data_IF_479689500725
#
_entry.id   IF_479689500725
#
_cell.length_a   1.000
_cell.length_b   1.000
_cell.length_c   1.000
_cell.angle_alpha   90.00
_cell.angle_beta   90.00
_cell.angle_gamma   90.00
#
_symmetry.space_group_name_H-M   'P 1'
#
loop_
_entity.id
_entity.type
_entity.pdbx_description
1 polymer ?
#
# COMPACT_ATOMS: atom_id res chain seq x y z
N UNK A 1 11.65 2.97 19.21
CA UNK A 1 11.72 4.01 18.60
C UNK A 1 10.30 4.61 17.41
N UNK A 2 9.86 5.55 17.97
CA UNK A 2 8.56 6.10 17.32
C UNK A 2 8.25 6.64 16.17
N UNK A 3 9.32 7.59 16.31
CA UNK A 3 9.37 8.43 14.95
C UNK A 3 10.63 8.46 14.38
N UNK A 4 10.77 8.71 13.10
CA UNK A 4 12.08 8.28 12.45
C UNK A 4 12.10 9.23 11.10
N UNK A 5 13.50 10.15 10.53
CA UNK A 5 13.09 10.48 9.40
C UNK A 5 13.20 9.28 7.87
N UNK A 6 12.36 9.47 6.66
CA UNK A 6 12.56 8.70 6.37
C UNK A 6 14.00 7.85 5.76
N UNK A 7 14.60 8.92 5.16
CA UNK A 7 15.72 8.93 4.00
C UNK A 7 16.65 7.90 4.76
N UNK A 8 16.93 7.54 6.08
CA UNK A 8 18.04 6.77 6.65
C UNK A 8 17.34 5.40 6.70
N UNK A 9 16.14 5.32 6.33
CA UNK A 9 15.53 3.47 6.02
C UNK A 9 15.08 3.12 4.92
N UNK A 10 15.35 4.00 3.57
CA UNK A 10 15.42 3.68 2.23
C UNK A 10 16.08 2.79 1.77
N UNK A 11 15.50 1.58 1.82
CA UNK A 11 15.80 0.05 1.14
C UNK A 11 14.83 -0.77 0.10
N UNK A 12 15.35 -1.82 -0.51
CA UNK A 12 14.52 -2.73 -1.99
C UNK A 12 13.92 -3.60 -1.58
N UNK A 13 13.11 -4.62 -1.64
CA UNK A 13 12.22 -5.49 -0.96
C UNK A 13 13.34 -6.73 -0.78
N UNK A 14 14.91 -6.76 -1.86
CA UNK A 14 15.70 -8.14 -1.41
C UNK A 14 16.94 -7.08 -0.62
N UNK A 15 17.19 -6.35 -0.35
CA UNK A 15 17.64 -6.23 0.98
C UNK A 15 16.81 -5.87 2.66
N UNK A 16 15.71 -6.79 2.23
CA UNK A 16 15.08 -6.70 3.69
C UNK A 16 15.81 -8.16 4.28
N UNK A 17 16.17 -7.79 5.86
CA UNK A 17 16.60 -9.00 6.35
C UNK A 17 15.27 -9.86 7.29
N UNK A 18 13.59 -9.42 7.08
CA UNK A 18 12.51 -9.74 7.21
C UNK A 18 11.49 -10.98 6.38
N UNK A 19 11.67 -11.19 5.56
CA UNK A 19 11.70 -12.29 4.57
C UNK A 19 12.57 -12.99 4.12
N UNK A 20 12.71 -14.53 4.13
CA UNK A 20 13.08 -15.42 3.25
C UNK A 20 13.20 -14.91 1.69
N UNK A 21 14.09 -15.67 1.18
CA UNK A 21 14.43 -15.50 -0.56
C UNK A 21 13.07 -16.14 -1.11
N UNK A 22 12.49 -17.05 -0.51
CA UNK A 22 11.52 -17.38 -1.13
C UNK A 22 9.78 -16.59 -0.67
N UNK A 23 9.99 -16.38 0.50
CA UNK A 23 9.32 -15.44 0.75
C UNK A 23 9.10 -13.94 0.00
N UNK A 24 10.29 -13.17 0.15
CA UNK A 24 10.64 -12.38 -1.51
C UNK A 24 10.35 -12.36 -2.31
N UNK A 25 10.59 -13.44 -3.03
CA UNK A 25 10.15 -14.47 -4.14
C UNK A 25 8.68 -13.82 -4.37
N UNK A 26 7.83 -14.77 -3.65
CA UNK A 26 6.37 -14.61 -3.34
C UNK A 26 5.70 -13.07 -3.45
N UNK A 27 6.46 -12.25 -2.43
CA UNK A 27 6.03 -10.78 -2.24
C UNK A 27 6.45 -10.38 -3.75
N UNK A 28 6.91 -10.26 -4.19
CA UNK A 28 7.73 -9.62 -6.18
C UNK A 28 6.72 -10.50 -6.82
N UNK A 29 6.48 -11.64 -6.84
CA UNK A 29 5.31 -12.37 -7.76
C UNK A 29 4.54 -11.81 -7.55
N UNK A 30 3.67 -11.82 -6.39
CA UNK A 30 2.05 -11.29 -6.28
C UNK A 30 2.00 -10.16 -6.04
N UNK A 31 3.17 -9.01 -5.71
CA UNK A 31 2.57 -7.74 -5.53
C UNK A 31 3.24 -6.90 -7.04
N UNK A 32 4.07 -6.92 -7.62
CA UNK A 32 4.77 -6.82 -8.90
C UNK A 32 3.99 -7.44 -10.59
N UNK A 33 4.39 -8.97 -10.42
CA UNK A 33 4.90 -9.63 -11.24
C UNK A 33 3.16 -10.06 -12.36
N UNK A 34 2.71 -10.70 -11.17
CA UNK A 34 1.17 -11.33 -11.19
C UNK A 34 0.65 -10.33 -10.40
N UNK A 35 0.16 -8.96 -9.94
CA UNK A 35 0.06 -8.09 -9.41
C UNK A 35 -1.50 -8.06 -10.15
N UNK A 36 -2.35 -7.47 -9.16
CA UNK A 36 -3.74 -6.99 -9.83
C UNK A 36 -3.76 -6.09 -10.43
N UNK A 37 -3.13 -4.97 -10.62
CA UNK A 37 -3.00 -4.13 -11.23
C UNK A 37 -3.16 -3.93 -13.16
N UNK A 38 -3.74 -3.14 -13.20
CA UNK A 38 -3.77 -2.82 -15.21
C UNK A 38 -2.58 -2.45 -15.57
N UNK A 39 -1.45 -2.30 -15.00
CA UNK A 39 -0.25 -2.24 -15.68
C UNK A 39 0.38 -3.14 -15.58
N UNK A 40 0.31 -4.63 -14.89
CA UNK A 40 1.07 -5.67 -14.47
C UNK A 40 1.35 -6.71 -16.29
N UNK A 41 2.12 -7.08 -16.55
CA UNK A 41 2.41 -7.99 -17.60
C UNK A 41 1.86 -9.26 -17.95
N UNK A 42 1.70 -9.56 -16.16
CA UNK A 42 0.84 -10.95 -16.00
C UNK A 42 0.14 -10.53 -15.28
N UNK A 43 -1.09 -9.45 -15.03
CA UNK A 43 -2.11 -9.27 -14.13
C UNK A 43 -2.85 -10.89 -13.88
N UNK A 44 -3.49 -10.91 -12.68
CA UNK A 44 -4.12 -11.83 -11.72
C UNK A 44 -5.62 -10.64 -11.47
N UNK A 45 -6.47 -11.34 -11.53
CA UNK A 45 -7.97 -10.50 -10.80
C UNK A 45 -8.18 -11.42 -9.62
N UNK A 46 -9.28 -11.05 -8.68
CA UNK A 46 -9.96 -11.69 -7.52
C UNK A 46 -10.59 -12.94 -8.05
N UNK A 47 -10.97 -12.82 -9.07
CA UNK A 47 -11.87 -14.29 -9.52
C UNK A 47 -10.32 -15.44 -9.82
N UNK A 48 -9.09 -15.02 -10.08
CA UNK A 48 -7.63 -16.26 -10.33
C UNK A 48 -7.99 -16.77 -9.10
N UNK A 49 -8.10 -15.84 -8.02
CA UNK A 49 -7.79 -16.40 -6.43
C UNK A 49 -9.25 -16.99 -5.93
N UNK A 50 -10.41 -16.80 -6.56
CA UNK A 50 -11.58 -17.49 -6.30
C UNK A 50 -12.48 -16.54 -5.43
N UNK A 51 -12.15 -15.09 -5.40
CA UNK A 51 -12.76 -14.17 -4.83
C UNK A 51 -14.11 -13.37 -5.83
N UNK A 52 -14.50 -12.78 -5.06
CA UNK A 52 -15.50 -11.58 -5.67
C UNK A 52 -14.86 -10.38 -5.99
N UNK A 53 -14.08 -10.21 -5.24
CA UNK A 53 -13.71 -8.82 -5.49
C UNK A 53 -12.28 -8.95 -4.26
N UNK A 54 -11.36 -8.05 -4.10
CA UNK A 54 -10.76 -8.31 -3.07
C UNK A 54 -11.13 -7.73 -1.89
N UNK A 55 -10.29 -7.56 -0.48
CA UNK A 55 -10.78 -7.50 0.58
C UNK A 55 -10.30 -6.45 1.57
N UNK A 56 -10.47 -5.18 0.41
CA UNK A 56 -9.67 -3.83 0.90
C UNK A 56 -9.83 -3.48 2.61
N UNK A 57 -10.85 -2.97 3.18
CA UNK A 57 -11.30 -3.52 4.62
C UNK A 57 -10.76 -4.11 4.93
N UNK A 58 -10.99 -5.46 5.15
CA UNK A 58 -10.82 -6.71 5.86
C UNK A 58 -9.35 -6.63 6.05
N UNK A 59 -8.57 -6.75 4.90
CA UNK A 59 -6.97 -7.04 4.99
C UNK A 59 -6.33 -5.75 5.99
N UNK A 60 -6.79 -4.66 5.81
CA UNK A 60 -6.69 -3.58 6.63
C UNK A 60 -7.09 -3.27 8.18
N UNK A 61 -8.23 -4.14 8.31
CA UNK A 61 -8.36 -4.39 9.88
C UNK A 61 -7.32 -4.86 10.06
N UNK A 62 -7.52 -6.19 9.44
CA UNK A 62 -6.45 -7.48 10.18
C UNK A 62 -5.10 -6.99 10.59
N UNK A 63 -4.61 -5.72 9.68
CA UNK A 63 -3.47 -4.89 9.95
C UNK A 63 -3.32 -4.42 10.52
N UNK A 64 -4.40 -3.79 11.83
CA UNK A 64 -4.33 -3.20 12.76
C UNK A 64 -4.42 -1.50 12.30
N UNK A 65 -4.76 -1.25 10.80
CA UNK A 65 -5.01 0.20 10.44
C UNK A 65 -6.32 0.48 10.39
N UNK A 66 -6.65 1.57 11.73
CA UNK A 66 -8.21 2.03 11.88
C UNK A 66 -9.14 2.41 11.00
N UNK A 67 -9.97 2.33 10.90
CA UNK A 67 -11.01 2.60 9.73
C UNK A 67 -11.30 4.52 9.50
N UNK A 68 -10.34 5.19 10.20
CA UNK A 68 -10.70 6.89 10.42
C UNK A 68 -9.13 7.28 9.85
N UNK A 69 -8.15 5.84 9.78
CA UNK A 69 -6.64 6.07 8.84
C UNK A 69 -6.51 5.46 7.95
N UNK A 70 -7.36 5.38 7.29
CA UNK A 70 -7.41 4.52 6.20
C UNK A 70 -8.14 5.59 4.63
N UNK A 71 -7.79 5.93 3.62
CA UNK A 71 -8.50 7.13 2.75
C UNK A 71 -8.16 6.66 1.84
N UNK A 72 -9.15 6.90 0.77
CA UNK A 72 -8.91 6.88 -0.79
C UNK A 72 -9.66 8.02 -1.43
N UNK A 73 -8.75 9.13 -1.67
CA UNK A 73 -9.59 9.81 -2.50
C UNK A 73 -9.52 10.30 -3.55
N UNK A 74 -10.55 10.85 -3.98
CA UNK A 74 -11.08 11.05 -5.49
C UNK A 74 -10.55 12.40 -5.96
N UNK A 75 -9.03 12.52 -5.95
CA UNK A 75 -8.71 14.12 -6.22
C UNK A 75 -7.34 13.62 -7.08
N UNK A 76 -6.81 15.14 -7.54
CA UNK A 76 -5.44 15.03 -8.47
C UNK A 76 -4.06 14.95 -7.52
N UNK A 77 -3.86 15.51 -6.31
CA UNK A 77 -3.29 15.29 -5.29
C UNK A 77 -3.19 15.13 -4.00
N UNK A 78 -2.95 14.83 -3.28
CA UNK A 78 -3.21 13.88 -1.78
C UNK A 78 -3.07 15.85 -1.03
N UNK A 79 -2.35 16.86 -1.42
CA UNK A 79 -1.90 18.22 -0.48
C UNK A 79 -2.23 18.24 0.92
N UNK A 80 -2.64 19.04 1.29
CA UNK A 80 -2.35 18.77 3.11
C UNK A 80 -2.85 17.41 3.63
N UNK A 81 -3.77 16.75 3.12
CA UNK A 81 -4.43 15.74 3.90
C UNK A 81 -3.13 14.41 4.37
N UNK A 82 -1.75 14.94 3.34
CA UNK A 82 -0.30 14.27 3.70
C UNK A 82 -0.37 14.80 5.27
N UNK A 83 -0.45 16.02 5.84
CA UNK A 83 0.04 16.20 6.55
C UNK A 83 -0.74 15.50 8.22
N UNK A 84 -2.26 15.67 7.42
CA UNK A 84 -3.63 14.99 8.27
C UNK A 84 -3.25 13.65 8.64
N UNK A 85 -3.05 13.08 8.09
CA UNK A 85 -2.57 11.54 8.07
C UNK A 85 -0.89 11.48 8.72
N UNK A 86 -0.17 12.43 9.28
CA UNK A 86 1.24 12.30 9.94
C UNK A 86 2.17 11.69 8.93
N UNK A 87 1.95 12.01 7.51
CA UNK A 87 3.25 11.86 6.11
C UNK A 87 3.70 13.23 6.07
N UNK A 88 3.79 13.96 6.12
CA UNK A 88 4.83 14.80 6.12
C UNK A 88 6.13 14.97 6.77
N UNK A 89 6.93 14.51 5.33
CA UNK A 89 8.64 14.53 5.90
C UNK A 89 9.16 15.66 5.46
N UNK A 90 8.78 16.60 5.63
CA UNK A 90 9.99 18.13 5.18
C UNK A 90 9.09 19.19 5.95
N UNK A 91 10.02 20.09 6.26
CA UNK A 91 9.38 21.14 7.30
C UNK A 91 10.84 22.14 6.52
N UNK A 92 10.14 23.61 6.39
CA UNK A 92 10.20 24.74 6.32
C UNK A 92 10.87 25.20 7.44
N UNK A 93 12.21 25.20 8.07
CA UNK A 93 12.91 26.23 8.66
C UNK A 93 13.70 27.28 8.04
N UNK A 94 13.86 28.20 8.78
CA UNK A 94 14.56 29.97 8.48
C UNK A 94 15.80 29.72 9.08
N UNK A 95 16.55 30.00 8.33
CA UNK A 95 18.39 30.03 8.17
C UNK A 95 18.30 31.57 9.42
N UNK A 96 19.34 31.74 10.10
CA UNK A 96 19.90 32.67 10.61
C UNK A 96 19.94 34.08 9.54
N UNK A 97 19.91 33.87 8.18
CA UNK A 97 20.27 35.09 7.16
C UNK A 97 18.36 35.02 6.54
N UNK A 98 17.58 34.63 7.45
CA UNK A 98 16.38 34.23 6.69
C UNK A 98 16.05 33.40 5.66
N UNK A 99 16.42 33.17 4.97
CA UNK A 99 16.45 32.24 3.86
C UNK A 99 15.82 30.86 4.22
N UNK A 100 14.37 30.77 3.66
CA UNK A 100 13.90 29.47 4.15
C UNK A 100 14.68 28.20 3.17
N UNK A 101 14.44 27.14 4.44
CA UNK A 101 15.27 26.36 3.85
C UNK A 101 14.48 24.96 3.63
N UNK A 102 13.95 23.64 3.18
CA UNK A 102 13.13 22.45 3.55
C UNK A 102 14.19 21.56 4.52
N UNK A 103 14.22 20.92 5.57
CA UNK A 103 14.43 19.86 5.95
C UNK A 103 13.93 18.81 6.41
N UNK A 104 14.53 17.94 6.20
CA UNK A 104 13.83 16.23 6.70
C UNK A 104 13.12 16.37 8.07
N UNK A 105 12.04 15.89 8.15
CA UNK A 105 11.12 15.74 9.56
C UNK A 105 10.93 13.98 9.90
N UNK A 106 11.10 13.90 10.93
CA UNK A 106 10.33 12.90 11.10
C UNK A 106 8.89 12.75 11.49
N UNK A 107 8.59 11.42 10.91
CA UNK A 107 6.87 10.98 10.76
C UNK A 107 6.90 10.26 12.03
N UNK A 108 5.62 10.00 12.38
CA UNK A 108 5.42 8.23 13.27
C UNK A 108 5.21 7.40 12.31
N UNK A 109 6.34 6.13 12.95
CA UNK A 109 6.36 4.94 12.60
C UNK A 109 5.65 3.61 13.59
N UNK A 110 4.55 4.20 13.82
CA UNK A 110 4.52 3.15 14.75
C UNK A 110 2.90 2.81 14.56
N UNK A 111 2.02 4.06 14.07
CA UNK A 111 0.79 3.75 13.80
C UNK A 111 0.15 3.73 12.57
N UNK A 112 -0.09 2.62 11.87
CA UNK A 112 -0.72 2.05 10.81
C UNK A 112 -1.51 2.76 10.23
N UNK A 113 -1.41 3.09 8.64
CA UNK A 113 -1.93 4.47 8.37
C UNK A 113 -2.00 4.11 6.37
N UNK A 114 -2.80 4.92 5.90
CA UNK A 114 -3.03 4.06 4.44
C UNK A 114 -3.55 5.36 4.01
N UNK A 115 -2.84 6.31 2.92
CA UNK A 115 -3.46 7.59 2.21
C UNK A 115 -3.10 7.29 0.85
N UNK A 116 -3.81 7.23 -0.12
CA UNK A 116 -3.75 7.08 -1.55
C UNK A 116 -4.61 8.08 -2.06
N UNK A 117 -4.85 8.14 -3.58
CA UNK A 117 -5.27 8.51 -4.82
C UNK A 117 -6.40 7.54 -5.31
N UNK A 118 -7.80 7.25 -5.65
CA UNK A 118 -8.11 6.15 -6.49
C UNK A 118 -8.62 6.97 -7.45
N UNK A 119 -8.52 6.58 -8.62
CA UNK A 119 -9.07 6.45 -10.26
C UNK A 119 -10.90 7.11 -9.94
N UNK A 120 -10.87 8.47 -10.55
CA UNK A 120 -12.07 8.62 -10.09
C UNK A 120 -13.02 8.82 -11.78
N UNK A 121 -14.32 9.56 -12.02
CA UNK A 121 -14.54 10.26 -13.11
C UNK A 121 -15.72 11.55 -12.55
N UNK A 122 -15.47 12.17 -13.48
CA UNK A 122 -16.59 13.68 -12.51
C UNK A 122 -17.38 13.52 -14.55
N UNK A 123 -18.90 13.31 -13.95
CA UNK A 123 -20.06 13.28 -15.02
C UNK A 123 -20.98 14.55 -14.71
N UNK A 124 -21.04 15.73 -15.90
CA UNK A 124 -21.86 16.66 -15.96
C UNK A 124 -21.43 17.73 -14.28
N UNK A 125 -23.11 17.54 -13.81
CA UNK A 125 -22.91 18.33 -12.47
C UNK A 125 -22.85 17.56 -11.38
N UNK A 126 -22.67 16.53 -11.40
CA UNK A 126 -22.02 15.73 -10.27
C UNK A 126 -20.69 15.80 -9.73
N UNK A 127 -20.36 15.37 -8.36
CA UNK A 127 -19.39 15.06 -7.83
C UNK A 127 -18.77 14.08 -8.20
N UNK A 128 -17.00 13.76 -8.21
CA UNK A 128 -16.36 12.89 -8.57
C UNK A 128 -16.97 11.28 -7.74
N UNK A 129 -17.27 10.06 -8.70
CA UNK A 129 -17.46 9.29 -8.33
C UNK A 129 -16.30 8.72 -8.67
N UNK A 130 -16.04 7.07 -8.09
CA UNK A 130 -14.27 5.92 -8.14
C UNK A 130 -15.12 5.42 -9.72
N UNK A 131 -14.14 5.48 -9.89
CA UNK A 131 -13.87 4.29 -11.13
C UNK A 131 -14.10 3.24 -10.75
N UNK A 132 -14.64 1.66 -11.59
CA UNK A 132 -15.41 0.62 -11.11
C UNK A 132 -14.21 -0.35 -11.11
N UNK A 133 -12.44 -0.07 -10.70
CA UNK A 133 -11.48 -0.82 -10.41
C UNK A 133 -11.52 -1.26 -8.91
N UNK A 134 -12.54 -0.68 -8.35
CA UNK A 134 -12.83 -0.86 -6.60
C UNK A 134 -11.59 -0.79 -5.64
N UNK A 135 -11.62 -0.84 -4.45
CA UNK A 135 -10.70 -0.05 -3.70
C UNK A 135 -9.69 -1.21 -3.31
N UNK A 136 -9.77 -2.24 -3.25
CA UNK A 136 -8.57 -3.39 -3.00
C UNK A 136 -7.66 -3.49 -4.51
N UNK A 137 -8.01 -2.82 -5.63
CA UNK A 137 -7.17 -3.04 -6.92
C UNK A 137 -6.37 -1.46 -6.37
N UNK A 138 -7.20 -0.87 -6.00
CA UNK A 138 -6.38 0.51 -6.12
C UNK A 138 -5.64 0.22 -5.17
N UNK A 139 -5.34 -0.07 -3.83
CA UNK A 139 -4.55 -0.40 -2.97
C UNK A 139 -3.58 -1.00 -3.20
N UNK A 140 -3.37 -2.17 -4.10
CA UNK A 140 -2.68 -3.22 -4.43
C UNK A 140 -1.98 -2.47 -5.86
N UNK A 141 -2.53 -1.69 -6.37
CA UNK A 141 -1.72 -1.01 -7.88
C UNK A 141 -0.72 0.10 -7.06
N UNK A 142 -1.07 0.90 -6.11
CA UNK A 142 -0.30 2.18 -5.24
C UNK A 142 1.10 0.84 -4.82
N UNK A 143 0.60 -0.11 -3.99
CA UNK A 143 1.70 -1.04 -3.14
C UNK A 143 2.56 -1.47 -4.66
N UNK A 144 2.48 -2.00 -5.85
CA UNK A 144 2.85 -2.46 -6.85
C UNK A 144 3.75 -1.45 -7.15
N UNK A 145 3.68 0.01 -7.66
CA UNK A 145 4.39 0.71 -7.99
C UNK A 145 5.46 1.23 -6.71
N UNK A 146 5.24 1.44 -5.73
CA UNK A 146 5.44 2.19 -4.71
C UNK A 146 7.23 0.73 -4.78
N UNK A 147 6.52 -0.66 -4.37
CA UNK A 147 7.80 -1.66 -4.72
C UNK A 147 8.49 -1.53 -6.62
N UNK A 148 7.88 -1.07 -7.66
CA UNK A 148 8.38 -1.40 -8.90
C UNK A 148 9.44 -0.09 -8.73
N UNK A 149 9.22 1.04 -8.26
CA UNK A 149 9.78 2.13 -8.45
C UNK A 149 11.14 2.34 -7.27
N UNK A 150 10.73 1.26 -6.18
CA UNK A 150 11.89 1.44 -5.31
C UNK A 150 11.80 2.57 -4.07
N UNK A 151 10.37 2.73 -4.39
CA UNK A 151 10.18 3.91 -2.95
C UNK A 151 9.48 3.22 -1.61
N UNK A 152 10.49 2.54 -1.31
CA UNK A 152 10.20 2.00 -0.20
C UNK A 152 10.87 2.09 1.15
N UNK A 153 10.71 2.48 2.68
CA UNK A 153 11.37 2.18 3.24
C UNK A 153 10.96 1.45 5.01
N UNK A 154 12.32 1.00 5.12
CA UNK A 154 11.90 -0.67 6.23
C UNK A 154 12.68 -0.31 7.55
N UNK A 155 11.62 0.13 8.33
CA UNK A 155 12.03 0.53 10.22
C UNK A 155 12.42 -0.53 10.90
N UNK A 156 13.02 -0.44 11.93
CA UNK A 156 13.57 -1.48 12.48
C UNK A 156 12.47 -2.05 13.65
N UNK A 157 11.11 -1.14 14.02
CA UNK A 157 9.98 -1.73 14.51
C UNK A 157 9.87 -2.71 13.32
N UNK A 158 9.63 -3.18 12.37
CA UNK A 158 8.91 -4.28 12.00
C UNK A 158 7.60 -3.21 11.08
N UNK A 159 7.41 -2.17 10.92
CA UNK A 159 6.80 -1.17 9.96
C UNK A 159 7.58 -1.23 8.48
N UNK A 160 6.69 -0.52 7.65
CA UNK A 160 7.23 -0.17 6.13
C UNK A 160 6.08 0.87 5.75
N UNK A 161 7.14 1.50 5.12
CA UNK A 161 6.55 2.83 4.39
C UNK A 161 6.66 2.81 3.03
N UNK A 162 5.68 2.58 2.56
CA UNK A 162 5.59 2.87 0.93
C UNK A 162 4.87 4.43 0.19
N UNK A 163 5.58 4.63 -0.38
CA UNK A 163 6.00 5.97 -1.01
C UNK A 163 5.54 5.44 -2.55
N UNK A 164 4.28 5.64 -2.83
CA UNK A 164 3.57 6.19 -4.87
C UNK A 164 3.77 7.93 -5.68
N UNK A 165 4.84 7.19 -6.32
CA UNK A 165 4.71 8.40 -7.41
C UNK A 165 3.93 8.50 -9.08
N UNK A 166 2.98 9.78 -8.73
CA UNK A 166 2.79 9.84 -10.23
C UNK A 166 4.28 9.73 -11.23
N UNK A 167 3.89 8.90 -11.84
CA UNK A 167 5.11 8.74 -13.29
C UNK A 167 5.28 10.00 -14.27
N UNK A 168 6.33 10.27 -14.80
CA UNK A 168 6.45 11.31 -15.45
C UNK A 168 7.20 13.03 -14.31
N UNK A 169 7.42 14.24 -15.35
CA UNK A 169 8.18 15.24 -14.99
C UNK A 169 7.56 15.57 -13.55
N UNK A 170 6.21 15.77 -13.46
CA UNK A 170 5.52 15.85 -11.72
C UNK A 170 6.67 15.30 -11.01
N UNK A 171 6.71 14.01 -10.43
CA UNK A 171 6.94 13.19 -9.19
C UNK A 171 6.19 13.59 -8.13
N UNK A 172 4.72 13.60 -8.25
CA UNK A 172 4.10 13.70 -7.03
C UNK A 172 3.31 12.63 -6.54
N UNK A 173 3.51 12.60 -5.38
CA UNK A 173 3.19 11.44 -4.00
C UNK A 173 1.38 11.24 -4.42
N UNK A 174 1.37 10.10 -4.95
CA UNK A 174 -0.24 9.39 -5.11
C UNK A 174 -0.44 8.73 -4.10
N UNK A 175 0.56 7.87 -3.30
CA UNK A 175 -0.29 7.01 -1.94
C UNK A 175 0.96 7.47 -1.05
N UNK A 176 0.94 7.25 0.25
CA UNK A 176 1.77 7.05 1.58
C UNK A 176 0.88 5.82 2.20
N UNK A 177 1.52 5.01 2.60
CA UNK A 177 0.92 3.71 3.15
C UNK A 177 2.11 3.35 4.36
N UNK A 178 1.55 3.41 5.60
CA UNK A 178 2.70 3.06 7.08
C UNK A 178 1.89 1.67 7.12
N UNK A 179 2.60 0.42 6.96
CA UNK A 179 1.87 -0.95 7.13
C UNK A 179 2.66 -1.76 7.39
N UNK A 180 2.70 -2.88 8.56
CA UNK A 180 3.19 -4.13 8.82
C UNK A 180 4.03 -4.46 7.68
N UNK A 181 5.39 -4.95 8.01
CA UNK A 181 6.05 -5.58 7.31
C UNK A 181 5.64 -7.62 6.92
N UNK A 182 5.12 -8.30 8.13
CA UNK A 182 4.15 -9.15 7.95
C UNK A 182 2.71 -9.15 6.88
N UNK A 183 2.43 -7.60 7.26
CA UNK A 183 0.96 -7.66 6.30
C UNK A 183 1.39 -8.40 4.53
N UNK A 184 2.52 -8.07 4.14
CA UNK A 184 2.48 -8.73 2.56
C UNK A 184 3.05 -10.17 2.69
N UNK A 185 2.84 -10.66 3.49
CA UNK A 185 2.96 -12.38 3.72
C UNK A 185 1.08 -12.45 4.17
N UNK A 186 0.80 -11.90 4.80
CA UNK A 186 -0.10 -12.18 5.38
C UNK A 186 -1.59 -12.36 4.21
N UNK A 187 -1.73 -11.38 3.39
CA UNK A 187 -2.68 -10.86 2.38
C UNK A 187 -2.08 -11.75 1.43
N UNK A 188 -1.35 -12.13 1.05
CA UNK A 188 -0.67 -13.28 -0.09
C UNK A 188 -1.47 -14.48 0.80
N UNK A 189 -1.56 -14.29 2.01
CA UNK A 189 -2.28 -16.00 2.62
C UNK A 189 -3.65 -15.67 2.31
N UNK A 190 -4.08 -14.31 2.74
CA UNK A 190 -5.70 -14.45 3.03
C UNK A 190 -6.34 -14.16 1.49
N UNK A 191 -5.58 -13.81 0.78
CA UNK A 191 -6.32 -13.55 -1.05
C UNK A 191 -5.93 -15.13 -1.34
N UNK A 192 -4.94 -15.52 -1.70
CA UNK A 192 -4.60 -16.69 -1.77
C UNK A 192 -4.90 -17.72 -1.04
N UNK A 193 -6.23 -17.73 -0.16
CA UNK A 193 -7.18 -18.95 0.79
C UNK A 193 -6.16 -20.38 0.32
N UNK A 194 -6.66 -20.45 -1.48
CA UNK A 194 -6.97 -22.00 -1.55
C UNK A 194 -5.36 -22.72 -1.70
N UNK A 195 -4.50 -21.35 -1.28
CA UNK A 195 -2.97 -21.80 -1.59
C UNK A 195 -2.82 -22.74 -2.85
N UNK A 196 -3.52 -21.83 -4.24
CA UNK A 196 -3.23 -22.09 -5.49
C UNK A 196 -1.74 -21.71 -5.95
N UNK A 197 -1.22 -20.43 -5.46
CA UNK A 197 -0.08 -20.35 -5.94
C UNK A 197 0.94 -19.94 -5.29
N UNK A 198 0.78 -19.25 -3.91
CA UNK A 198 1.56 -19.47 -2.72
C UNK A 198 1.65 -20.36 -1.29
N UNK A 199 2.45 -20.28 -1.02
CA UNK A 199 2.47 -20.86 0.48
C UNK A 199 1.79 -22.13 0.80
N UNK A 200 1.83 -22.92 -0.42
CA UNK A 200 0.88 -24.27 -0.38
C UNK A 200 0.81 -24.73 1.33
N UNK A 201 2.03 -24.67 1.86
CA UNK A 201 1.71 -25.92 3.42
C UNK A 201 1.86 -24.74 4.45
N UNK A 202 1.46 -23.45 4.33
CA UNK A 202 1.17 -22.88 5.26
C UNK A 202 -0.34 -22.62 5.91
N UNK A 203 -0.65 -22.59 7.06
CA UNK A 203 -1.50 -23.08 7.72
C UNK A 203 -2.48 -21.68 7.53
N UNK A 204 -3.89 -22.00 7.72
CA UNK A 204 -5.04 -20.64 6.60
C UNK A 204 -5.81 -20.41 7.65
N UNK A 205 -5.80 -21.00 9.14
CA UNK A 205 -7.58 -21.27 9.41
C UNK A 205 -7.62 -19.50 10.14
N UNK A 206 -6.76 -18.66 10.34
CA UNK A 206 -7.44 -17.03 10.88
C UNK A 206 -7.41 -16.65 9.93
N UNK A 207 -6.99 -16.94 8.30
CA UNK A 207 -7.61 -15.77 7.47
C UNK A 207 -8.87 -15.95 6.40
N UNK A 208 -9.34 -17.62 7.23
CA UNK A 208 -10.56 -18.18 6.25
C UNK A 208 -11.93 -16.70 6.71
N UNK A 209 -11.89 -16.58 7.88
CA UNK A 209 -12.44 -15.69 8.67
C UNK A 209 -12.29 -14.31 7.92
N UNK A 210 -11.30 -14.07 7.04
CA UNK A 210 -11.39 -12.43 6.73
C UNK A 210 -11.77 -12.68 4.98
N UNK A 211 -12.39 -13.22 4.33
CA UNK A 211 -12.69 -13.21 3.00
C UNK A 211 -13.83 -14.06 2.84
N UNK A 212 -14.65 -13.39 1.97
CA UNK A 212 -16.44 -13.95 1.11
C UNK A 212 -15.95 -14.54 -0.01
N UNK A 213 -16.23 -15.72 -0.12
CA UNK A 213 -16.62 -16.11 -1.06
C UNK A 213 -17.18 -16.44 -2.40
N UNK A 214 -16.90 -16.20 -3.62
CA UNK A 214 -18.59 -16.42 -4.28
C UNK A 214 -18.98 -17.56 -4.02
N UNK A 215 -20.08 -17.52 -4.04
CA UNK A 215 -21.57 -18.81 -3.96
C UNK A 215 -21.26 -19.35 -4.57
N UNK A 216 -20.74 -20.48 -4.98
CA UNK A 216 -21.26 -21.37 -5.46
C UNK A 216 -22.72 -21.76 -6.41
N UNK A 217 -22.96 -21.38 -7.19
CA UNK A 217 -24.75 -21.52 -7.41
C UNK A 217 -24.59 -22.75 -8.47
N UNK A 218 -24.63 -24.08 -8.29
CA UNK A 218 -24.68 -25.03 -8.56
C UNK A 218 -25.79 -24.68 -9.91
#
# INVERSE_FOLDING_TARGET
>A
MDKACISSFHMSLHESSYWTPDEISSIWDFFVTKSVANSASQRRTASDYGLKQLPFDTLLEYEGVPSGKRELLMADNLGDVIEEYGFKTTVNQKSADGVKQEIEAPIDIVSPRVLCIQPYTISGRKGPEPKDSGKGMTLLTHIRNSLAHGCTYYFPNGMMLLEDKAGGSSGKTTAMMLLPQKAFTDWIKAIDIDARFYFKDAGRGEFEKLIHRKSNKH
#
